data_IF_349395806016
#
_entry.id   IF_349395806016
#
_cell.length_a   1.000
_cell.length_b   1.000
_cell.length_c   1.000
_cell.angle_alpha   90.00
_cell.angle_beta   90.00
_cell.angle_gamma   90.00
#
_symmetry.space_group_name_H-M   'P 1'
#
loop_
_entity.id
_entity.type
_entity.pdbx_description
1 polymer ?
#
# COMPACT_ATOMS: atom_id res chain seq x y z
N UNK A 1 11.63 7.45 -9.02
CA UNK A 1 11.46 6.93 -10.07
C UNK A 1 12.06 6.94 -11.56
N UNK A 2 12.07 7.34 -12.22
CA UNK A 2 12.79 7.71 -13.21
C UNK A 2 14.63 7.34 -13.35
N UNK A 3 14.95 7.81 -12.48
CA UNK A 3 16.14 6.63 -11.96
C UNK A 3 16.51 5.20 -11.69
N UNK A 4 15.38 5.47 -10.75
CA UNK A 4 15.24 3.51 -10.59
C UNK A 4 15.32 2.97 -11.87
N UNK A 5 14.42 3.60 -12.84
CA UNK A 5 14.40 2.31 -13.85
C UNK A 5 15.31 2.47 -14.86
N UNK A 6 15.54 3.56 -15.29
CA UNK A 6 16.90 3.79 -15.90
C UNK A 6 18.26 3.36 -15.25
N UNK A 7 18.56 3.15 -14.13
CA UNK A 7 19.90 2.17 -13.37
C UNK A 7 19.77 1.43 -12.74
N UNK A 8 18.36 0.62 -12.67
CA UNK A 8 18.31 -0.77 -11.88
C UNK A 8 17.08 -1.84 -12.68
N UNK A 9 16.41 -0.97 -13.31
CA UNK A 9 14.96 -1.58 -14.12
C UNK A 9 14.68 -1.33 -15.57
N UNK A 10 15.82 -1.39 -16.45
CA UNK A 10 15.52 -0.74 -17.55
C UNK A 10 14.85 -1.65 -18.44
N UNK A 11 14.68 -3.19 -18.34
CA UNK A 11 13.79 -3.63 -18.74
C UNK A 11 12.28 -3.38 -18.89
N UNK A 12 11.88 -2.50 -17.56
CA UNK A 12 10.47 -2.38 -17.54
C UNK A 12 9.99 -1.73 -18.58
N UNK A 13 8.90 -1.74 -18.94
CA UNK A 13 8.47 -1.29 -20.63
C UNK A 13 6.95 -0.38 -20.17
N UNK A 14 6.70 -0.84 -19.04
CA UNK A 14 5.08 -0.35 -18.81
C UNK A 14 4.90 1.19 -18.08
N UNK A 15 3.90 1.91 -18.79
CA UNK A 15 3.63 2.85 -18.60
C UNK A 15 3.57 3.26 -16.69
N UNK A 16 4.15 4.21 -16.16
CA UNK A 16 3.50 4.88 -14.80
C UNK A 16 2.45 6.03 -14.71
N UNK A 17 1.47 5.24 -14.43
CA UNK A 17 0.43 6.47 -14.18
C UNK A 17 0.39 7.50 -13.21
N UNK A 18 0.10 8.50 -13.37
CA UNK A 18 0.03 9.45 -11.87
C UNK A 18 -1.62 10.19 -12.15
N UNK A 19 -2.07 10.26 -10.74
CA UNK A 19 -3.37 10.94 -10.49
C UNK A 19 -3.22 11.24 -9.42
N UNK A 20 -3.84 12.62 -9.39
CA UNK A 20 -4.37 13.26 -7.68
C UNK A 20 -6.15 13.00 -6.85
N UNK A 21 -5.76 13.04 -5.71
CA UNK A 21 -6.67 12.40 -5.32
C UNK A 21 -7.33 13.61 -4.26
N UNK A 22 -8.52 14.09 -3.76
CA UNK A 22 -8.78 14.60 -2.96
C UNK A 22 -8.81 14.38 -1.55
N UNK A 23 -8.43 14.93 -0.43
CA UNK A 23 -8.27 14.65 0.78
C UNK A 23 -9.58 13.92 1.42
N UNK A 24 -9.44 12.83 1.92
CA UNK A 24 -11.17 12.34 2.73
C UNK A 24 -10.76 11.31 3.78
N UNK A 25 -11.95 11.63 4.73
CA UNK A 25 -11.75 11.37 6.07
C UNK A 25 -12.15 9.50 6.74
N UNK A 26 -11.97 8.67 5.61
CA UNK A 26 -11.99 7.33 5.73
C UNK A 26 -10.87 6.83 6.74
N UNK A 27 -10.87 6.02 7.51
CA UNK A 27 -10.00 5.80 8.56
C UNK A 27 -8.69 5.23 7.87
N UNK A 28 -9.07 3.92 6.75
CA UNK A 28 -8.00 3.31 5.96
C UNK A 28 -7.97 4.25 4.80
N UNK A 29 -8.30 4.80 4.08
CA UNK A 29 -7.95 5.56 3.03
C UNK A 29 -5.95 6.18 2.67
N UNK A 30 -5.89 5.77 1.73
CA UNK A 30 -4.56 6.00 1.51
C UNK A 30 -4.27 7.83 1.25
N UNK A 31 -5.55 8.42 0.80
CA UNK A 31 -5.77 9.98 0.77
C UNK A 31 -6.46 10.68 2.19
N UNK A 32 -6.58 9.88 3.40
CA UNK A 32 -6.77 10.23 4.69
C UNK A 32 -6.34 11.53 5.05
N UNK A 33 -6.95 12.86 5.30
CA UNK A 33 -6.49 14.11 5.32
C UNK A 33 -5.93 14.64 4.88
N UNK A 34 -5.47 14.30 3.73
CA UNK A 34 -4.20 15.29 2.51
C UNK A 34 -4.58 14.95 1.33
N UNK A 35 -4.13 15.98 0.27
CA UNK A 35 -4.49 15.95 -0.90
C UNK A 35 -3.49 14.44 -1.22
N UNK A 36 -3.37 14.02 -2.21
CA UNK A 36 -3.26 13.05 -2.51
C UNK A 36 -2.58 12.87 -3.65
N UNK A 37 -1.40 12.55 -4.34
CA UNK A 37 -0.78 11.77 -5.65
C UNK A 37 -0.96 10.15 -5.32
N UNK A 38 -1.63 9.57 -6.41
CA UNK A 38 -1.02 8.16 -6.45
C UNK A 38 -0.23 7.64 -7.54
N UNK A 39 0.67 7.30 -7.75
CA UNK A 39 1.92 6.45 -8.60
C UNK A 39 1.53 4.93 -8.56
N UNK A 40 0.83 4.89 -10.00
CA UNK A 40 0.84 3.15 -10.02
C UNK A 40 1.82 2.80 -11.20
N UNK A 41 2.89 1.82 -10.36
CA UNK A 41 3.82 0.94 -11.53
C UNK A 41 2.75 -0.65 -11.50
N UNK A 42 3.58 -1.06 -12.83
CA UNK A 42 3.27 -2.44 -13.16
C UNK A 42 4.53 -3.16 -13.55
N UNK A 43 4.22 -4.56 -13.99
CA UNK A 43 5.17 -5.52 -14.46
C UNK A 43 3.91 -6.65 -14.42
N UNK A 44 4.88 -7.33 -16.09
CA UNK A 44 4.09 -8.48 -16.45
C UNK A 44 3.80 -9.57 -15.55
N UNK A 45 2.44 -10.07 -15.27
CA UNK A 45 2.12 -11.19 -14.27
C UNK A 45 2.95 -12.75 -14.38
N UNK A 46 4.01 -12.61 -15.33
CA UNK A 46 4.70 -13.49 -15.95
C UNK A 46 6.39 -13.49 -14.99
N UNK A 47 6.54 -12.39 -14.74
CA UNK A 47 8.06 -11.74 -13.85
C UNK A 47 7.64 -11.64 -12.84
N UNK A 48 8.67 -12.07 -12.23
CA UNK A 48 9.01 -11.55 -10.53
C UNK A 48 9.38 -9.70 -10.77
N UNK A 49 8.05 -9.42 -9.73
CA UNK A 49 7.78 -7.91 -9.56
C UNK A 49 8.04 -7.51 -7.93
N UNK A 50 9.22 -8.75 -7.21
CA UNK A 50 9.53 -8.36 -5.89
C UNK A 50 10.90 -7.25 -5.79
N UNK A 51 12.22 -7.27 -6.40
CA UNK A 51 12.98 -6.22 -6.38
C UNK A 51 12.28 -5.21 -6.79
N UNK A 52 11.95 -5.25 -7.78
CA UNK A 52 11.36 -3.67 -8.60
C UNK A 52 10.57 -3.26 -7.34
N UNK A 53 9.37 -3.74 -7.19
CA UNK A 53 8.20 -3.42 -6.21
C UNK A 53 9.16 -2.74 -4.94
N UNK A 54 9.60 -3.52 -4.54
CA UNK A 54 10.04 -3.00 -2.92
C UNK A 54 11.54 -2.10 -3.40
N UNK A 55 11.93 -1.64 -4.64
CA UNK A 55 12.44 -0.55 -4.39
C UNK A 55 12.09 0.62 -4.69
N UNK A 56 10.56 0.58 -5.49
CA UNK A 56 9.38 1.64 -5.59
C UNK A 56 8.96 1.94 -4.54
N UNK A 57 8.54 0.84 -3.86
CA UNK A 57 7.53 1.06 -2.09
C UNK A 57 8.91 1.68 -1.33
N UNK A 58 10.48 1.50 -1.29
CA UNK A 58 11.08 2.37 -0.31
C UNK A 58 10.96 3.91 -1.15
N UNK A 59 10.70 4.02 -1.85
CA UNK A 59 11.16 5.31 -2.54
C UNK A 59 9.74 5.96 -2.02
N UNK A 60 8.16 5.60 -2.50
CA UNK A 60 7.36 6.25 -1.69
C UNK A 60 6.91 6.40 -0.26
N UNK A 61 7.15 5.11 0.64
CA UNK A 61 7.38 4.87 1.69
C UNK A 61 8.12 6.56 2.54
N UNK A 62 9.07 7.41 1.67
CA UNK A 62 10.33 8.18 2.39
C UNK A 62 9.32 9.32 2.17
N UNK A 63 8.04 9.44 1.02
CA UNK A 63 7.14 10.65 1.33
C UNK A 63 5.78 10.40 1.51
N UNK A 64 6.13 9.22 2.75
CA UNK A 64 4.78 9.29 3.56
C UNK A 64 3.60 8.13 2.80
N UNK A 65 4.18 7.63 1.81
CA UNK A 65 3.57 6.57 0.23
C UNK A 65 2.73 5.73 1.41
N UNK A 66 1.22 5.57 0.92
CA UNK A 66 0.17 4.01 1.32
C UNK A 66 -0.06 3.43 0.12
N UNK A 67 0.28 2.01 0.30
CA UNK A 67 -0.33 1.18 -0.81
C UNK A 67 -1.30 1.81 -0.86
N UNK A 68 -1.94 0.84 -2.24
CA UNK A 68 -3.41 0.68 -2.48
C UNK A 68 -3.55 -0.54 -1.57
N UNK A 69 -4.57 -1.42 -0.96
CA UNK A 69 -4.76 -2.07 -0.77
C UNK A 69 -4.95 -3.32 -1.66
N UNK A 70 -5.64 -2.69 -2.38
CA UNK A 70 -5.70 -4.06 -3.72
C UNK A 70 -4.13 -4.46 -4.77
N UNK A 71 -3.61 -3.54 -4.49
CA UNK A 71 -1.73 -3.83 -4.95
C UNK A 71 -1.18 -4.58 -3.55
N UNK A 72 0.10 -4.86 -4.28
CA UNK A 72 1.16 -5.27 -4.46
C UNK A 72 1.58 -4.46 -2.82
N UNK A 73 2.32 -5.19 -1.93
CA UNK A 73 3.25 -4.58 -1.05
C UNK A 73 3.71 -5.52 0.20
N UNK A 74 4.83 -4.97 0.87
CA UNK A 74 5.53 -5.56 1.58
C UNK A 74 5.80 -4.48 3.10
N UNK A 75 4.45 -4.63 3.41
CA UNK A 75 4.28 -3.92 4.67
C UNK A 75 3.66 -4.43 5.85
N UNK A 76 4.54 -4.55 6.84
CA UNK A 76 3.94 -5.01 7.99
C UNK A 76 2.71 -3.87 8.58
N UNK A 77 2.07 -5.08 10.39
CA UNK A 77 1.11 -4.45 10.80
C UNK A 77 1.65 -3.47 11.54
N UNK A 78 2.88 -3.16 11.86
CA UNK A 78 3.73 -2.19 12.54
C UNK A 78 3.62 -0.92 11.63
N UNK A 79 4.05 -0.82 10.03
CA UNK A 79 4.25 0.14 9.06
C UNK A 79 2.47 0.87 8.83
N UNK A 80 1.73 0.41 9.17
CA UNK A 80 0.81 -0.07 8.93
C UNK A 80 -0.04 1.01 10.38
N UNK A 81 -0.24 0.50 10.77
CA UNK A 81 -0.21 1.06 12.39
C UNK A 81 0.41 2.46 13.09
N UNK A 82 1.81 2.95 11.89
CA UNK A 82 2.83 3.74 11.99
C UNK A 82 1.77 5.09 10.95
N UNK A 83 1.16 4.22 9.99
CA UNK A 83 1.53 5.18 8.61
C UNK A 83 -0.66 5.79 8.91
N UNK A 84 -1.52 5.27 9.77
CA UNK A 84 -3.00 5.46 10.42
C UNK A 84 -3.13 5.92 11.29
N UNK A 85 -3.93 6.80 11.60
CA UNK A 85 -3.99 7.31 12.93
C UNK A 85 -5.35 6.86 13.92
N UNK A 86 -6.20 6.10 13.13
CA UNK A 86 -7.17 4.69 13.37
C UNK A 86 -6.98 3.67 13.07
N UNK A 87 -5.33 2.73 12.84
CA UNK A 87 -5.18 1.50 12.73
C UNK A 87 -6.04 0.66 13.69
N UNK A 88 -5.84 0.71 14.74
CA UNK A 88 -6.47 -0.10 16.37
C UNK A 88 -7.88 0.18 16.01
N UNK A 89 -8.47 1.10 16.32
CA UNK A 89 -9.88 1.64 16.47
C UNK A 89 -10.72 0.68 15.27
N UNK A 90 -9.67 1.07 13.82
CA UNK A 90 -10.35 0.08 12.87
C UNK A 90 -10.59 -1.51 12.98
N UNK A 91 -9.32 -2.07 13.56
CA UNK A 91 -9.39 -3.48 14.15
C UNK A 91 -10.74 -4.00 14.94
N UNK A 92 -10.66 -2.92 16.12
CA UNK A 92 -11.75 -3.42 17.24
C UNK A 92 -13.18 -3.44 16.25
N UNK A 93 -13.44 -2.02 15.82
CA UNK A 93 -14.82 -2.37 14.88
C UNK A 93 -14.75 -3.52 13.73
N UNK A 94 -14.12 -3.66 13.62
CA UNK A 94 -13.74 -5.07 12.63
C UNK A 94 -14.41 -6.29 13.34
N UNK A 95 -12.88 -6.63 14.04
CA UNK A 95 -13.75 -7.64 15.42
C UNK A 95 -14.82 -7.59 16.04
N UNK A 96 -15.97 -6.01 15.98
CA UNK A 96 -16.77 -6.11 16.73
C UNK A 96 -18.01 -6.79 15.88
N UNK A 97 -17.55 -6.48 14.58
CA UNK A 97 -18.43 -6.69 13.24
C UNK A 97 -18.46 -8.38 12.78
N UNK A 98 -17.42 -9.07 13.03
CA UNK A 98 -17.30 -10.19 12.02
C UNK A 98 -15.89 -11.19 13.26
N UNK A 99 -16.52 -11.19 14.20
CA UNK A 99 -15.85 -12.03 15.94
C UNK A 99 -14.86 -12.82 15.63
N UNK A 100 -15.50 -14.26 14.52
CA UNK A 100 -14.85 -15.30 14.25
C UNK A 100 -14.01 -15.11 12.92
N UNK A 101 -13.95 -14.00 12.82
CA UNK A 101 -13.34 -13.88 11.23
C UNK A 101 -13.48 -14.30 10.03
N UNK A 102 -14.62 -14.84 9.91
CA UNK A 102 -14.91 -15.48 8.61
C UNK A 102 -14.19 -14.28 7.30
N UNK A 103 -14.73 -13.54 7.04
CA UNK A 103 -14.59 -12.40 5.95
C UNK A 103 -12.53 -11.92 5.93
N UNK A 104 -11.84 -12.40 6.88
CA UNK A 104 -10.69 -12.09 7.00
C UNK A 104 -10.02 -13.33 6.15
N UNK A 105 -8.91 -12.43 5.24
CA UNK A 105 -8.65 -13.64 4.29
C UNK A 105 -7.33 -13.19 4.84
N UNK A 106 -5.95 -14.64 4.42
CA UNK A 106 -4.26 -14.68 5.03
C UNK A 106 -3.75 -13.43 4.75
N UNK A 107 -3.84 -12.60 3.98
CA UNK A 107 -3.11 -11.62 3.59
C UNK A 107 -3.57 -10.69 4.82
N UNK A 108 -4.43 -10.11 5.08
CA UNK A 108 -5.40 -9.15 6.50
C UNK A 108 -5.08 -9.92 7.42
N UNK A 109 -5.15 -11.13 7.61
CA UNK A 109 -4.51 -11.51 8.81
C UNK A 109 -2.86 -11.47 9.80
N UNK A 110 -2.34 -11.42 8.20
CA UNK A 110 -0.73 -10.88 8.38
C UNK A 110 -1.09 -9.64 9.20
N UNK A 111 -1.43 -8.47 9.07
CA UNK A 111 -1.75 -7.22 9.16
C UNK A 111 -2.31 -7.50 10.59
N UNK A 112 -3.15 -8.10 11.18
CA UNK A 112 -3.91 -8.32 12.33
C UNK A 112 -2.88 -7.45 13.09
N UNK A 113 -2.67 -6.51 14.30
CA UNK A 113 -2.55 -6.06 15.63
C UNK A 113 -2.00 -7.28 16.76
N UNK A 114 -0.53 -7.67 17.11
CA UNK A 114 -0.46 -8.77 18.28
C UNK A 114 -1.39 -8.71 19.17
#
# INVERSE_FOLDING_TARGET
MRELLERKFPDVAWPIEYRTVAPDDVWLSPARKRPTVTVSIHEDVVRDETAYYQSAEKIFRSYGGRPHWGKVHYLTSDDFAASYDHWDQWWGVREGVDPTGVLLNDQLRQLRPS
#
